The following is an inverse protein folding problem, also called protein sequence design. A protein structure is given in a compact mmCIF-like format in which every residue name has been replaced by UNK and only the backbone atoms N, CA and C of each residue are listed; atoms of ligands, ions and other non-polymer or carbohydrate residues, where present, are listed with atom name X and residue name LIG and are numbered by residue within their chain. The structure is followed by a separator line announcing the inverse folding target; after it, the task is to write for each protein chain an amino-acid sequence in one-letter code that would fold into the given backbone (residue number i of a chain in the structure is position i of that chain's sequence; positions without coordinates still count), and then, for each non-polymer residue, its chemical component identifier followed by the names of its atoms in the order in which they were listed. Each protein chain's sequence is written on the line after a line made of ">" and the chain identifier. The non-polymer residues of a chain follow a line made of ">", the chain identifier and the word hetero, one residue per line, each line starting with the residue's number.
data_IF_507403355901
#
_entry.id   IF_507403355901
#
_cell.length_a   1.000
_cell.length_b   1.000
_cell.length_c   1.000
_cell.angle_alpha   90.00
_cell.angle_beta   90.00
_cell.angle_gamma   90.00
#
_symmetry.space_group_name_H-M   'P 1'
#
loop_
_entity.id
_entity.type
_entity.pdbx_description
1 polymer ?
#
# COMPACT_ATOMS: atom_id res chain seq x y z
N UNK A 1 -0.69 48.78 29.53
CA UNK A 1 -0.16 47.98 28.48
C UNK A 1 0.32 46.43 28.87
N UNK A 2 -0.58 45.14 28.71
CA UNK A 2 -0.37 44.21 29.11
C UNK A 2 -0.54 43.13 27.87
N UNK A 3 0.79 42.74 27.29
CA UNK A 3 0.47 42.13 26.11
C UNK A 3 0.72 40.82 27.04
N UNK A 4 -0.49 40.05 26.55
CA UNK A 4 -0.66 38.47 26.78
C UNK A 4 -0.19 37.50 24.98
N UNK A 5 1.11 36.94 25.21
CA UNK A 5 1.29 36.83 24.32
C UNK A 5 0.63 35.04 24.08
N UNK A 6 -0.03 34.75 23.25
CA UNK A 6 -0.62 33.91 22.62
C UNK A 6 0.25 32.29 22.41
N UNK A 7 0.46 31.75 23.20
CA UNK A 7 1.28 30.89 22.92
C UNK A 7 0.00 29.94 21.94
N UNK A 8 0.28 29.65 20.78
CA UNK A 8 -0.33 28.96 20.21
C UNK A 8 0.96 28.14 19.60
N UNK A 9 0.48 26.75 20.52
CA UNK A 9 0.86 25.27 20.36
C UNK A 9 0.11 25.14 18.97
N UNK A 10 1.06 25.19 18.19
CA UNK A 10 0.78 24.36 17.42
C UNK A 10 0.24 22.85 17.30
N UNK A 11 -1.01 21.98 17.58
CA UNK A 11 -0.83 20.56 17.80
C UNK A 11 -0.56 20.08 16.32
N UNK A 12 0.58 19.29 16.68
CA UNK A 12 1.13 18.15 15.63
C UNK A 12 -0.14 17.01 15.67
N UNK A 13 -0.95 17.55 14.62
CA UNK A 13 -2.08 16.22 13.93
C UNK A 13 -1.11 14.54 14.35
N UNK A 14 -1.72 14.26 14.93
CA UNK A 14 -1.02 13.00 15.08
C UNK A 14 -1.63 11.84 13.74
N UNK A 15 -0.52 11.82 12.88
CA UNK A 15 -0.52 11.08 11.69
C UNK A 15 -1.13 9.73 12.38
N UNK A 16 -2.32 9.36 11.07
CA UNK A 16 -3.07 8.22 11.07
C UNK A 16 -2.49 7.21 10.12
N UNK A 17 -2.19 6.43 10.02
CA UNK A 17 -1.89 5.33 9.42
C UNK A 17 -3.04 4.01 8.75
N UNK A 18 -3.26 4.00 7.88
CA UNK A 18 -3.77 2.66 7.19
C UNK A 18 -2.95 1.64 6.53
N UNK A 19 -3.15 0.44 7.51
CA UNK A 19 -2.30 -0.78 7.05
C UNK A 19 -3.11 -1.55 6.15
N UNK A 20 -2.83 -1.90 4.51
CA UNK A 20 -3.32 -2.86 3.55
C UNK A 20 -2.65 -3.88 3.11
N UNK A 21 -3.08 -4.50 2.42
CA UNK A 21 -2.36 -5.49 1.76
C UNK A 21 -2.45 -5.34 0.02
N UNK A 22 -1.47 -5.65 -0.79
CA UNK A 22 -1.65 -5.80 -2.10
C UNK A 22 -1.71 -7.45 -2.20
N UNK A 23 -2.23 -8.05 -3.02
CA UNK A 23 -2.54 -9.45 -2.74
C UNK A 23 -2.48 -9.38 -4.44
N UNK A 24 -1.63 -10.71 -4.83
CA UNK A 24 -1.97 -10.80 -6.41
C UNK A 24 -1.27 -12.38 -6.73
N UNK A 25 -2.24 -13.13 -7.98
CA UNK A 25 -1.77 -14.08 -8.31
C UNK A 25 -0.53 -14.13 -9.24
N UNK A 26 -0.03 -13.06 -9.38
CA UNK A 26 1.66 -12.77 -10.14
C UNK A 26 2.71 -13.26 -9.27
N UNK A 27 3.83 -13.70 -9.47
CA UNK A 27 4.99 -14.22 -8.60
C UNK A 27 5.50 -12.19 -9.24
N UNK A 28 5.55 -11.28 -7.99
CA UNK A 28 6.38 -10.22 -8.40
C UNK A 28 6.98 -9.77 -7.48
N UNK A 29 8.00 -9.41 -7.83
CA UNK A 29 9.05 -8.11 -6.31
C UNK A 29 8.85 -7.05 -6.37
N UNK A 30 9.73 -6.35 -5.27
CA UNK A 30 9.60 -5.09 -5.22
C UNK A 30 10.29 -4.08 -6.34
N UNK A 31 11.38 -4.94 -7.03
CA UNK A 31 11.95 -4.30 -8.10
C UNK A 31 11.50 -4.07 -9.09
N UNK A 32 10.35 -5.05 -9.62
CA UNK A 32 9.48 -4.72 -10.45
C UNK A 32 8.61 -3.83 -10.30
N UNK A 33 7.79 -3.72 -9.33
CA UNK A 33 7.13 -2.73 -8.92
C UNK A 33 7.44 -1.66 -9.00
N UNK A 34 9.33 -1.15 -8.45
CA UNK A 34 9.58 0.36 -8.55
C UNK A 34 10.40 0.29 -10.19
N UNK A 35 10.18 -0.36 -10.55
CA UNK A 35 10.41 -0.15 -12.57
C UNK A 35 9.34 -0.04 -13.15
N UNK A 36 8.10 -0.55 -12.74
CA UNK A 36 6.63 -0.28 -13.22
C UNK A 36 6.08 1.43 -12.99
N UNK A 37 6.67 1.55 -11.46
CA UNK A 37 6.73 3.46 -11.21
C UNK A 37 7.56 3.94 -11.69
N UNK A 38 8.83 3.88 -11.53
CA UNK A 38 9.95 4.97 -12.09
C UNK A 38 9.86 6.25 -12.82
N UNK A 39 8.62 6.03 -13.92
CA UNK A 39 8.36 6.84 -15.11
C UNK A 39 7.07 7.82 -13.99
N UNK A 40 6.83 7.58 -13.50
CA UNK A 40 5.97 8.88 -12.37
C UNK A 40 6.81 9.85 -11.60
N UNK A 41 6.95 10.75 -12.29
CA UNK A 41 7.83 11.98 -11.45
C UNK A 41 7.97 12.66 -10.42
N UNK A 42 6.63 12.49 -10.00
CA UNK A 42 6.26 13.07 -8.72
C UNK A 42 6.89 11.86 -7.83
N UNK A 43 7.59 10.99 -7.76
CA UNK A 43 7.49 9.97 -7.03
C UNK A 43 8.87 9.74 -6.80
N UNK A 44 9.78 9.76 -5.62
CA UNK A 44 11.03 9.60 -5.56
C UNK A 44 10.97 8.23 -4.99
N UNK A 45 11.82 6.38 -5.52
CA UNK A 45 11.34 5.94 -5.44
C UNK A 45 13.03 5.30 -4.55
N UNK A 46 13.05 4.35 -3.35
CA UNK A 46 13.77 3.88 -2.73
C UNK A 46 13.63 2.33 -2.80
N UNK A 47 14.68 1.59 -2.61
CA UNK A 47 14.37 -0.03 -2.83
C UNK A 47 15.54 -0.35 -1.95
N UNK A 48 15.02 -1.47 -1.38
CA UNK A 48 16.08 -2.50 -0.51
C UNK A 48 16.18 -3.87 -1.03
N UNK A 49 16.95 -3.72 -2.25
CA UNK A 49 16.66 -5.49 -2.86
C UNK A 49 16.59 -6.56 -2.16
N UNK A 50 17.33 -6.78 -1.11
CA UNK A 50 17.93 -7.73 -0.41
C UNK A 50 16.54 -8.26 0.70
N UNK A 51 15.99 -7.48 1.31
CA UNK A 51 14.86 -7.63 1.84
C UNK A 51 13.52 -7.86 0.84
N UNK A 52 13.12 -7.22 -0.77
CA UNK A 52 12.15 -7.12 -1.09
C UNK A 52 11.28 -5.96 -1.14
N UNK A 53 11.76 -5.36 -0.37
CA UNK A 53 11.07 -3.70 -0.04
C UNK A 53 11.23 -2.57 -0.54
N UNK A 54 10.12 -2.05 -1.23
CA UNK A 54 9.94 -0.75 -1.58
C UNK A 54 9.05 0.46 -1.10
N UNK A 55 10.26 1.52 -0.44
CA UNK A 55 9.32 2.90 -0.36
C UNK A 55 9.01 4.05 -1.70
N UNK A 56 8.28 4.08 -1.74
CA UNK A 56 7.48 5.35 -2.35
C UNK A 56 7.52 6.85 -2.00
N UNK A 57 8.08 7.46 -2.08
CA UNK A 57 8.41 9.12 -1.11
C UNK A 57 7.56 9.73 -2.14
N UNK A 58 6.42 10.84 -1.71
CA UNK A 58 6.00 11.30 -1.98
C UNK A 58 5.99 12.66 -1.72
N UNK A 59 5.92 13.91 -2.81
CA UNK A 59 6.44 15.20 -3.06
C UNK A 59 5.48 16.07 -1.68
N UNK A 60 5.09 15.42 -0.63
CA UNK A 60 4.54 15.74 0.64
C UNK A 60 5.53 15.54 1.78
N UNK A 61 6.76 14.63 1.44
CA UNK A 61 7.89 13.97 2.35
C UNK A 61 6.84 12.50 2.89
N UNK A 62 5.73 12.40 2.99
CA UNK A 62 5.11 11.41 3.42
C UNK A 62 5.80 10.26 2.39
N UNK A 63 5.72 8.80 2.87
CA UNK A 63 5.63 7.85 2.24
C UNK A 63 5.05 6.36 2.26
N UNK A 64 4.85 5.71 1.30
CA UNK A 64 4.31 3.80 1.29
C UNK A 64 5.13 3.33 1.12
N UNK A 65 5.48 2.17 2.14
CA UNK A 65 6.12 1.33 2.32
C UNK A 65 5.29 0.08 1.58
N UNK A 66 5.99 -0.94 1.19
CA UNK A 66 5.80 -2.24 0.92
C UNK A 66 6.79 -3.46 0.36
N UNK A 67 6.25 -3.87 2.00
CA UNK A 67 7.00 -5.38 2.87
C UNK A 67 6.17 -6.14 2.15
N UNK A 68 7.40 -6.95 2.07
CA UNK A 68 6.83 -8.35 1.50
C UNK A 68 6.59 -9.57 3.05
N UNK A 69 5.37 -9.75 2.65
CA UNK A 69 4.76 -10.94 3.41
C UNK A 69 5.06 -12.32 3.25
N UNK A 70 5.74 -13.04 3.86
CA UNK A 70 6.22 -14.48 3.74
C UNK A 70 4.73 -15.49 4.09
N UNK A 71 4.23 -15.77 2.78
CA UNK A 71 3.38 -17.23 2.99
C UNK A 71 3.74 -17.81 3.90
N UNK A 72 3.24 -19.08 5.17
CA UNK A 72 2.09 -19.15 4.57
C UNK A 72 1.00 -18.41 6.09
N UNK A 73 -0.25 -18.23 5.99
CA UNK A 73 -1.47 -17.46 6.62
C UNK A 73 -0.95 -18.56 7.38
N UNK A 74 -1.21 -18.53 8.76
CA UNK A 74 -0.94 -19.51 9.70
C UNK A 74 -2.38 -20.06 10.30
N UNK A 75 -3.54 -19.53 9.33
CA UNK A 75 -4.81 -19.54 9.56
C UNK A 75 -5.45 -20.23 8.28
N UNK A 76 -6.29 -21.80 8.86
CA UNK A 76 -6.71 -22.44 7.75
C UNK A 76 -7.74 -21.70 6.12
N UNK A 77 -8.07 -20.39 7.44
CA UNK A 77 -9.07 -19.77 6.42
C UNK A 77 -8.26 -18.59 5.28
N UNK A 78 -7.57 -17.83 5.43
CA UNK A 78 -6.49 -17.58 4.92
C UNK A 78 -6.10 -17.58 3.75
N UNK A 79 -5.22 -18.99 4.58
CA UNK A 79 -4.88 -19.98 3.00
C UNK A 79 -5.11 -20.44 2.19
N UNK A 80 -7.12 -21.10 2.76
CA UNK A 80 -8.12 -21.40 1.47
C UNK A 80 -8.30 -20.30 0.88
N UNK A 81 -8.43 -18.74 1.48
CA UNK A 81 -8.24 -17.37 1.04
C UNK A 81 -7.32 -17.27 -0.16
N UNK A 82 -6.20 -17.21 -0.22
CA UNK A 82 -5.42 -17.31 -0.52
C UNK A 82 -4.98 -18.50 -2.21
N UNK A 83 -5.52 -19.21 -1.18
CA UNK A 83 -5.29 -20.76 -2.54
C UNK A 83 -6.23 -20.64 -3.42
N UNK A 84 -7.43 -20.06 -3.11
CA UNK A 84 -9.19 -19.97 -4.31
C UNK A 84 -8.54 -19.08 -4.92
N UNK A 85 -8.32 -17.92 -4.95
CA UNK A 85 -7.62 -16.88 -5.38
C UNK A 85 -5.90 -16.73 -6.26
N UNK A 86 -5.38 -17.80 -6.43
CA UNK A 86 -4.41 -18.19 -6.59
C UNK A 86 -3.15 -17.49 -5.95
N UNK A 87 -2.96 -16.89 -5.05
CA UNK A 87 -2.33 -15.67 -4.55
C UNK A 87 -0.87 -16.30 -4.46
N UNK A 88 0.46 -15.82 -4.97
CA UNK A 88 1.40 -16.06 -5.47
C UNK A 88 2.34 -14.91 -4.92
N UNK A 89 1.89 -13.63 -4.39
CA UNK A 89 2.86 -12.78 -3.89
C UNK A 89 1.93 -11.79 -2.91
N UNK A 90 2.28 -11.22 -1.94
CA UNK A 90 1.51 -10.56 -0.95
C UNK A 90 2.42 -9.06 -0.45
N UNK A 91 2.00 -8.11 -0.64
CA UNK A 91 2.82 -7.08 -0.09
C UNK A 91 1.99 -6.64 1.18
N UNK A 92 2.33 -6.13 2.20
CA UNK A 92 1.90 -5.11 3.40
C UNK A 92 2.29 -3.82 2.78
N UNK A 93 1.16 -2.87 2.73
CA UNK A 93 1.68 -1.26 2.87
C UNK A 93 1.06 -0.64 4.02
N UNK A 94 2.42 0.02 4.29
CA UNK A 94 1.93 1.78 4.81
C UNK A 94 1.30 2.83 4.68
N UNK A 95 0.50 3.51 4.49
CA UNK A 95 0.33 4.52 3.81
C UNK A 95 -0.54 5.56 5.07
N UNK A 96 0.11 6.87 4.99
CA UNK A 96 -0.86 7.84 6.17
C UNK A 96 -2.55 8.01 5.22
N UNK A 97 -3.32 8.14 6.10
CA UNK A 97 -5.00 8.28 5.78
C UNK A 97 -5.10 9.32 4.70
N UNK A 98 -4.32 10.42 5.07
CA UNK A 98 -4.79 11.33 4.01
C UNK A 98 -4.08 11.60 2.75
N UNK A 99 -3.31 10.59 2.55
CA UNK A 99 -2.53 10.17 0.89
C UNK A 99 -3.15 8.89 0.67
N UNK A 100 -3.75 8.43 1.37
CA UNK A 100 -4.86 7.36 0.64
C UNK A 100 -5.40 7.79 -0.87
N UNK A 101 -5.73 8.87 -0.71
CA UNK A 101 -6.24 9.01 -2.47
C UNK A 101 -5.76 9.48 -3.17
N UNK A 102 -4.31 10.27 -2.84
CA UNK A 102 -3.31 10.33 -3.37
C UNK A 102 -2.34 9.07 -4.23
N UNK A 103 -2.09 8.12 -3.76
CA UNK A 103 -1.74 6.81 -4.13
C UNK A 103 -2.54 5.52 -5.16
N UNK A 104 -3.75 6.09 -4.90
CA UNK A 104 -4.97 5.09 -5.67
C UNK A 104 -4.10 5.22 -6.97
N UNK A 105 -4.23 6.03 -7.56
CA UNK A 105 -3.20 5.75 -9.42
C UNK A 105 -2.49 4.98 -9.21
N UNK A 106 -1.45 4.91 -8.15
CA UNK A 106 -0.54 4.03 -8.23
C UNK A 106 -0.36 2.68 -8.16
N UNK A 107 -1.73 2.25 -7.12
CA UNK A 107 -2.12 0.84 -6.98
C UNK A 107 -3.19 1.06 -8.24
N UNK A 108 -3.46 1.45 -8.87
CA UNK A 108 -4.26 1.55 -9.61
C UNK A 108 -3.41 0.68 -10.70
N UNK A 109 -2.27 1.24 -10.99
CA UNK A 109 -1.64 0.79 -12.04
C UNK A 109 -0.44 -0.70 -12.18
N UNK A 110 -0.51 -0.76 -10.34
CA UNK A 110 0.19 -1.85 -9.70
C UNK A 110 -0.65 -3.20 -10.43
N UNK A 111 -2.11 -2.95 -9.94
CA UNK A 111 -3.05 -3.83 -10.52
C UNK A 111 -3.60 -4.27 -11.93
N UNK A 112 -3.34 -3.19 -12.10
CA UNK A 112 -3.19 -3.24 -14.35
C UNK A 112 -2.71 -3.55 -14.46
N UNK A 113 -1.18 -3.96 -14.28
CA UNK A 113 0.01 -4.46 -14.59
C UNK A 113 0.14 -5.82 -13.89
N UNK A 114 -0.27 -6.22 -12.89
CA UNK A 114 0.10 -7.28 -12.09
C UNK A 114 -0.97 -8.53 -12.13
N UNK A 115 -2.19 -7.94 -12.18
CA UNK A 115 -3.74 -8.24 -11.32
C UNK A 115 -3.85 -8.41 -9.71
N UNK A 116 -4.56 -8.76 -9.08
CA UNK A 116 -5.10 -8.87 -8.16
C UNK A 116 -5.59 -8.07 -7.48
N UNK A 117 -5.91 -7.37 -5.92
CA UNK A 117 -6.37 -6.67 -5.24
C UNK A 117 -5.67 -5.85 -4.18
N UNK A 118 -6.05 -4.65 -3.65
CA UNK A 118 -5.57 -3.99 -2.34
C UNK A 118 -6.12 -4.53 -1.66
N UNK A 119 -6.32 -4.51 -0.60
CA UNK A 119 -7.49 -4.73 0.48
C UNK A 119 -7.08 -3.95 2.25
N UNK A 120 -7.58 -3.49 2.85
CA UNK A 120 -7.55 -3.58 4.54
C UNK A 120 -6.68 -4.86 4.69
N UNK A 121 -5.63 -4.70 5.90
CA UNK A 121 -4.94 -5.77 6.86
C UNK A 121 -6.32 -5.60 7.90
N UNK A 122 -7.70 -6.66 7.65
CA UNK A 122 -8.37 -6.89 8.63
C UNK A 122 -8.77 -7.99 8.80
N UNK A 123 -9.73 -8.72 9.22
CA UNK A 123 -10.18 -10.20 9.10
C UNK A 123 -10.89 -10.68 8.38
N UNK A 124 -11.65 -9.49 7.65
CA UNK A 124 -12.65 -9.75 6.29
C UNK A 124 -12.21 -9.10 4.79
N UNK A 125 -10.68 -8.49 5.28
CA UNK A 125 -10.20 -8.20 4.08
C UNK A 125 -10.85 -6.94 3.10
N UNK A 126 -11.88 -6.48 3.53
CA UNK A 126 -12.34 -5.27 3.45
C UNK A 126 -11.83 -3.55 4.09
N UNK A 127 -12.00 -2.88 3.34
CA UNK A 127 -13.06 -2.69 1.97
C UNK A 127 -11.23 -3.05 0.68
N UNK A 128 -11.88 -3.57 -0.24
CA UNK A 128 -11.35 -3.95 -1.42
C UNK A 128 -11.12 -3.45 -2.93
N UNK A 129 -10.05 -2.35 -3.03
CA UNK A 129 -9.53 -2.24 -4.38
C UNK A 129 -9.16 -3.14 -5.72
N UNK A 130 -9.74 -2.78 -6.42
CA UNK A 130 -9.48 -3.69 -7.70
C UNK A 130 -9.39 -2.82 -8.94
N UNK A 131 -8.89 -3.75 -9.62
CA UNK A 131 -8.73 -2.74 -11.17
C UNK A 131 -9.64 -2.09 -11.69
N UNK A 132 -10.09 -1.23 -12.86
CA UNK A 132 -11.51 -0.82 -13.41
C UNK A 132 -12.06 -2.15 -14.39
N UNK A 133 -11.31 -3.23 -14.71
CA UNK A 133 -11.95 -4.14 -15.35
C UNK A 133 -12.42 -5.39 -14.62
N UNK A 134 -12.18 -5.58 -13.31
CA UNK A 134 -12.87 -6.83 -12.18
C UNK A 134 -14.05 -6.43 -11.79
N UNK A 135 -15.27 -6.65 -12.41
CA UNK A 135 -16.32 -6.82 -11.84
C UNK A 135 -16.76 -7.33 -11.12
N UNK A 136 -15.88 -8.61 -10.41
CA UNK A 136 -16.34 -9.55 -9.95
C UNK A 136 -16.00 -9.19 -8.08
N UNK A 137 -15.43 -8.42 -8.02
CA UNK A 137 -15.63 -8.23 -6.40
C UNK A 137 -15.85 -6.08 -5.50
N UNK A 138 -17.68 -6.07 -6.43
CA UNK A 138 -18.58 -5.49 -5.82
C UNK A 138 -19.42 -6.03 -5.24
#
# INVERSE_FOLDING_TARGET
>A
MSKKKSNIEKKDSIKQYIDLLYMTPSQVSAKEIAALLSNYHDLKIELWDEMNVLELNLSNNNSVDFEPLNLPFHNPSDAAFAKNRNIQTVFAIGVEQNDLTNVLPYFEKIIEMYSGFICADSEDFQPVYAGSSDKTLR
#
